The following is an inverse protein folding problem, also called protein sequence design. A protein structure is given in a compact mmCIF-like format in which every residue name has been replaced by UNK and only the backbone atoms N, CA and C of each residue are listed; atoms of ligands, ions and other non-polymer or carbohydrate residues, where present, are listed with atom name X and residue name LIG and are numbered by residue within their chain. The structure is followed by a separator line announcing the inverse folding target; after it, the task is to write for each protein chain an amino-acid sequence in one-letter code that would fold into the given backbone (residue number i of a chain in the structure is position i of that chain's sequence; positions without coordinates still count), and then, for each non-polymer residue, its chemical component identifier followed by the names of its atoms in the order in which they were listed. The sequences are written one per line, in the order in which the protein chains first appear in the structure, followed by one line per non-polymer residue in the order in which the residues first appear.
data_IF_520089695124
#
_entry.id   IF_520089695124
#
_cell.length_a   1.000
_cell.length_b   1.000
_cell.length_c   1.000
_cell.angle_alpha   90.00
_cell.angle_beta   90.00
_cell.angle_gamma   90.00
#
_symmetry.space_group_name_H-M   'P 1'
#
loop_
_entity.id
_entity.type
_entity.pdbx_description
1 polymer ?
#
# COMPACT_ATOMS: atom_id res chain seq x y z
N UNK A 1 -6.18 5.16 -12.49
CA UNK A 1 -6.26 5.74 -11.22
C UNK A 1 -6.01 5.74 -9.66
N UNK A 2 -4.60 6.26 -9.38
CA UNK A 2 -4.25 5.91 -8.00
C UNK A 2 -5.06 6.48 -7.20
N UNK A 3 -5.65 6.24 -5.94
CA UNK A 3 -6.17 6.98 -4.31
C UNK A 3 -4.96 7.03 -3.71
N UNK A 4 -4.93 8.77 -3.01
CA UNK A 4 -3.81 8.66 -2.20
C UNK A 4 -4.56 8.84 -0.72
N UNK A 5 -3.27 8.39 -0.12
CA UNK A 5 -4.01 8.38 1.67
C UNK A 5 -4.44 10.23 1.91
N UNK A 6 -5.31 10.77 2.09
CA UNK A 6 -5.09 12.28 2.06
C UNK A 6 -4.57 12.78 3.44
N UNK A 7 -4.84 11.95 4.51
CA UNK A 7 -4.15 12.12 5.66
C UNK A 7 -2.52 12.44 6.04
N UNK A 8 -1.95 11.12 4.56
CA UNK A 8 -0.32 11.19 4.79
C UNK A 8 -0.11 10.82 5.89
N UNK A 9 0.39 9.82 5.48
CA UNK A 9 1.45 9.12 6.98
C UNK A 9 2.39 9.00 6.82
N UNK A 10 3.41 9.79 7.38
CA UNK A 10 5.14 10.21 7.38
C UNK A 10 5.65 8.98 8.10
N UNK A 11 6.16 8.20 7.27
CA UNK A 11 6.99 7.37 7.49
C UNK A 11 8.50 7.43 7.72
N UNK A 12 9.01 7.03 8.84
CA UNK A 12 10.52 7.06 9.60
C UNK A 12 11.65 6.84 8.66
N UNK A 13 11.32 5.92 7.87
CA UNK A 13 12.27 5.16 6.62
C UNK A 13 11.43 4.11 5.68
N UNK A 14 12.35 3.61 4.65
CA UNK A 14 11.75 2.81 3.54
C UNK A 14 11.06 1.16 4.68
N UNK A 15 11.76 0.81 5.15
CA UNK A 15 11.37 -0.44 6.23
C UNK A 15 9.90 -0.07 6.92
N UNK A 16 9.71 0.86 7.40
CA UNK A 16 8.54 1.63 7.77
C UNK A 16 7.44 1.32 6.55
N UNK A 17 8.25 2.05 5.47
CA UNK A 17 7.13 2.45 4.50
C UNK A 17 6.71 1.22 3.37
N UNK A 18 8.08 0.01 3.64
CA UNK A 18 7.52 -1.47 3.26
C UNK A 18 6.79 -2.38 4.26
N UNK A 19 6.48 -2.25 5.51
CA UNK A 19 6.02 -2.77 6.20
C UNK A 19 4.10 -2.14 6.21
N UNK A 20 4.31 -0.92 6.26
CA UNK A 20 3.08 -0.12 6.36
C UNK A 20 2.08 -0.40 5.24
N UNK A 21 3.00 -0.69 3.92
CA UNK A 21 2.41 -0.68 2.53
C UNK A 21 1.68 -2.41 2.14
N UNK A 22 2.24 -3.21 3.19
CA UNK A 22 2.11 -4.62 3.37
C UNK A 22 0.71 -4.94 4.04
N UNK A 23 0.51 -4.04 5.30
CA UNK A 23 -0.43 -4.04 5.84
C UNK A 23 -2.01 -3.19 5.20
N UNK A 24 -1.62 -2.52 4.60
CA UNK A 24 -2.79 -1.52 3.48
C UNK A 24 -3.10 -2.99 2.69
N UNK A 25 -2.37 -3.65 2.17
CA UNK A 25 -2.78 -4.14 1.50
C UNK A 25 -3.06 -5.76 1.99
N UNK A 26 -3.41 -6.10 2.94
CA UNK A 26 -3.83 -7.21 3.35
C UNK A 26 -4.81 -6.13 4.29
N UNK A 27 -4.69 -5.36 4.73
CA UNK A 27 -6.43 -4.62 5.14
C UNK A 27 -7.30 -4.81 3.46
N UNK A 28 -6.91 -4.10 2.95
CA UNK A 28 -7.75 -4.30 1.22
C UNK A 28 -8.08 -5.69 0.67
N UNK A 29 -7.36 -6.66 1.49
CA UNK A 29 -7.73 -7.68 1.02
C UNK A 29 -8.65 -8.13 1.81
N UNK A 30 -9.21 -8.03 2.94
CA UNK A 30 -10.16 -8.03 4.00
C UNK A 30 -11.26 -7.90 3.51
N UNK A 31 -11.51 -6.47 2.79
CA UNK A 31 -13.06 -5.92 2.37
C UNK A 31 -13.24 -7.17 1.53
N UNK A 32 -12.53 -7.65 1.26
CA UNK A 32 -12.71 -8.71 -0.59
C UNK A 32 -12.55 -8.57 -1.79
N UNK A 33 -13.19 -8.79 -3.02
CA UNK A 33 -13.07 -8.73 -3.73
C UNK A 33 -12.97 -7.66 -4.70
N UNK A 34 -13.29 -6.28 -4.03
CA UNK A 34 -13.13 -4.70 -4.10
C UNK A 34 -12.18 -4.12 -4.54
N UNK A 35 -11.11 -5.09 -3.95
CA UNK A 35 -9.23 -4.23 -4.42
C UNK A 35 -8.72 -5.55 -4.91
N UNK A 36 -9.26 -6.43 -5.02
CA UNK A 36 -8.21 -7.68 -5.37
C UNK A 36 -7.69 -6.83 -6.90
N UNK A 37 -6.33 -7.91 -7.22
CA UNK A 37 -5.72 -7.41 -8.08
C UNK A 37 -5.20 -5.74 -8.39
N UNK A 38 -5.31 -5.30 -7.37
CA UNK A 38 -4.97 -3.69 -6.74
C UNK A 38 -3.12 -3.51 -6.35
N UNK A 39 -2.71 -2.92 -5.97
CA UNK A 39 -1.38 -2.90 -5.70
C UNK A 39 -1.60 -1.49 -5.01
N UNK A 40 -1.04 -1.59 -3.34
CA UNK A 40 -0.64 -0.23 -2.54
C UNK A 40 1.18 -0.44 -3.12
N UNK A 41 1.08 1.02 -3.58
CA UNK A 41 2.67 1.65 -3.71
C UNK A 41 2.83 2.84 -2.07
N UNK A 42 3.85 2.77 -1.73
CA UNK A 42 4.45 3.41 -1.09
C UNK A 42 5.69 4.45 -2.04
N UNK A 43 5.94 5.27 -1.95
CA UNK A 43 6.60 6.63 -2.68
C UNK A 43 7.58 7.13 -1.72
N UNK A 44 8.52 8.21 -2.10
CA UNK A 44 9.35 8.97 -1.33
C UNK A 44 8.58 10.16 -1.61
N UNK A 45 9.15 11.48 -1.15
CA UNK A 45 8.70 12.96 -0.98
C UNK A 45 9.12 13.20 -2.32
N UNK A 46 10.02 12.74 -3.53
CA UNK A 46 10.44 13.13 -4.81
C UNK A 46 9.60 12.34 -5.77
N UNK A 47 8.61 11.27 -5.44
CA UNK A 47 7.75 9.98 -6.03
C UNK A 47 8.40 9.08 -6.56
N UNK A 48 9.81 8.65 -5.94
CA UNK A 48 10.25 7.08 -6.16
C UNK A 48 9.51 6.55 -5.75
N UNK A 49 9.09 4.99 -6.26
CA UNK A 49 9.16 4.04 -5.52
C UNK A 49 10.15 3.08 -4.78
N UNK A 50 8.76 2.88 -3.09
CA UNK A 50 9.85 2.44 -2.08
C UNK A 50 9.19 1.58 -2.14
N UNK A 51 8.35 0.88 -2.50
CA UNK A 51 7.53 -0.45 -2.46
C UNK A 51 6.39 -1.17 -3.31
N UNK A 52 6.05 -1.88 -3.42
CA UNK A 52 5.08 -2.22 -4.33
C UNK A 52 3.93 -3.51 -3.29
N UNK A 53 2.99 -3.30 -3.38
CA UNK A 53 2.59 -4.89 -2.31
C UNK A 53 0.85 -5.21 -3.29
N UNK A 54 0.99 -6.25 -3.43
CA UNK A 54 -0.48 -6.50 -4.34
C UNK A 54 -1.36 -6.92 -3.31
N UNK A 55 -2.44 -6.60 -3.49
CA UNK A 55 -3.84 -7.41 -2.58
C UNK A 55 -4.19 -8.19 -3.52
N UNK A 56 -4.02 -9.50 -2.74
CA UNK A 56 -4.22 -10.48 -2.48
C UNK A 56 -5.38 -11.35 -1.61
N UNK A 57 -6.55 -11.70 -2.27
CA UNK A 57 -7.56 -12.66 -1.62
C UNK A 57 -6.86 -13.87 -0.83
N UNK A 58 -7.26 -14.24 0.23
CA UNK A 58 -6.64 -15.39 0.83
C UNK A 58 -7.54 -16.27 -0.09
N UNK A 59 -6.99 -18.17 -1.13
CA UNK A 59 -7.89 -18.53 -1.87
C UNK A 59 -8.71 -19.08 -0.24
#
# INVERSE_FOLDING_TARGET
MAFEDETGTVLPDAEAAILYASVIAAELAQDGNEYHGFDVCAVDNDGNEIARMPVLVPS
#
